data_IF_554741195240
#
_entry.id   IF_554741195240
#
_cell.length_a   1.000
_cell.length_b   1.000
_cell.length_c   1.000
_cell.angle_alpha   90.00
_cell.angle_beta   90.00
_cell.angle_gamma   90.00
#
_symmetry.space_group_name_H-M   'P 1'
#
loop_
_entity.id
_entity.type
_entity.pdbx_description
1 polymer ?
#
# COMPACT_ATOMS: atom_id res chain seq x y z
N UNK A 1 -4.82 2.36 29.20
CA UNK A 1 -5.50 2.53 28.29
C UNK A 1 -4.62 3.19 27.09
N UNK A 2 -4.06 4.29 26.99
CA UNK A 2 -3.43 4.73 26.20
C UNK A 2 -2.00 4.18 25.43
N UNK A 3 -1.37 3.37 26.62
CA UNK A 3 0.08 2.92 26.28
C UNK A 3 -0.28 2.13 24.75
N UNK A 4 -1.34 0.98 25.08
CA UNK A 4 -1.31 -0.11 24.66
C UNK A 4 -1.77 0.64 22.68
N UNK A 5 -2.14 1.10 22.75
CA UNK A 5 -2.54 1.68 21.63
C UNK A 5 -1.70 2.92 20.81
N UNK A 6 -0.55 3.26 21.26
CA UNK A 6 0.47 4.37 21.10
C UNK A 6 1.36 2.53 20.47
N UNK A 7 1.74 1.53 21.22
CA UNK A 7 2.62 0.47 21.26
C UNK A 7 1.94 -0.15 19.68
N UNK A 8 0.49 -0.31 19.54
CA UNK A 8 0.22 -1.37 18.66
C UNK A 8 0.55 -0.59 17.34
N UNK A 9 0.15 1.07 17.22
CA UNK A 9 0.38 1.96 15.80
C UNK A 9 1.72 2.31 15.64
N UNK A 10 2.90 1.71 16.40
CA UNK A 10 4.05 2.25 16.51
C UNK A 10 4.73 2.27 15.23
N UNK A 11 4.51 1.15 15.00
CA UNK A 11 5.22 0.90 12.90
C UNK A 11 4.52 2.16 12.09
N UNK A 12 3.44 2.49 12.67
CA UNK A 12 2.46 3.29 11.68
C UNK A 12 3.38 4.88 12.05
N UNK A 13 3.43 5.36 13.07
CA UNK A 13 3.85 6.08 14.11
C UNK A 13 5.24 6.52 13.38
N UNK A 14 6.03 5.48 13.84
CA UNK A 14 7.47 5.86 12.79
C UNK A 14 7.64 6.18 11.34
N UNK A 15 6.77 5.73 10.30
CA UNK A 15 6.50 5.42 9.22
C UNK A 15 5.92 7.23 9.14
N UNK A 16 5.00 7.87 9.72
CA UNK A 16 4.31 8.97 9.36
C UNK A 16 5.28 9.94 10.29
N UNK A 17 5.47 10.05 11.37
CA UNK A 17 6.57 10.71 12.02
C UNK A 17 7.70 10.83 11.18
N UNK A 18 8.47 9.90 10.93
CA UNK A 18 9.31 9.68 9.72
C UNK A 18 9.45 10.66 8.61
N UNK A 19 8.50 10.36 8.16
CA UNK A 19 8.16 11.20 6.92
C UNK A 19 7.91 12.62 6.98
N UNK A 20 7.32 13.04 8.46
CA UNK A 20 7.09 14.25 9.11
C UNK A 20 8.79 15.18 9.26
N UNK A 21 9.40 14.28 9.64
CA UNK A 21 10.74 14.40 9.84
C UNK A 21 11.74 14.80 9.11
N UNK A 22 11.72 13.88 8.18
CA UNK A 22 12.13 14.22 6.73
C UNK A 22 12.14 15.34 6.07
N UNK A 23 10.76 15.56 5.99
CA UNK A 23 9.73 16.55 4.86
C UNK A 23 10.13 18.14 5.78
N UNK A 24 10.64 17.73 6.66
CA UNK A 24 11.04 19.55 7.75
C UNK A 24 12.86 19.73 7.93
N UNK A 25 13.19 18.21 7.71
CA UNK A 25 14.41 18.39 7.48
C UNK A 25 14.99 18.48 5.74
N UNK A 26 14.16 18.80 4.91
CA UNK A 26 14.42 18.84 3.75
C UNK A 26 14.00 20.37 3.23
N UNK A 27 13.04 20.90 4.13
CA UNK A 27 12.77 22.18 3.90
C UNK A 27 13.68 22.81 4.89
N UNK A 28 14.20 22.71 5.68
CA UNK A 28 15.19 23.31 6.93
C UNK A 28 16.61 23.45 6.02
N UNK A 29 17.39 22.06 5.71
CA UNK A 29 18.96 21.74 5.43
C UNK A 29 18.70 20.72 4.16
N UNK A 30 18.38 21.15 3.21
CA UNK A 30 18.59 20.16 1.95
C UNK A 30 19.23 19.42 2.03
N UNK A 31 20.14 18.10 2.07
CA UNK A 31 20.96 17.38 1.99
C UNK A 31 20.80 16.02 1.79
N UNK A 32 21.02 15.56 0.56
CA UNK A 32 20.89 14.08 0.46
C UNK A 32 21.41 13.34 1.05
N UNK A 33 22.73 13.00 1.65
CA UNK A 33 23.30 12.24 2.43
C UNK A 33 22.34 12.27 3.60
N UNK A 34 21.81 13.07 4.60
CA UNK A 34 20.95 13.18 5.59
C UNK A 34 19.46 12.55 4.94
N UNK A 35 18.98 12.77 4.28
CA UNK A 35 17.65 12.19 3.66
C UNK A 35 17.75 10.60 3.48
N UNK A 36 18.96 10.21 2.38
CA UNK A 36 18.90 8.96 2.42
C UNK A 36 19.43 8.25 3.87
N UNK A 37 19.96 8.75 4.81
CA UNK A 37 20.82 8.20 6.11
C UNK A 37 19.05 8.14 7.13
N UNK A 38 18.43 8.69 7.23
CA UNK A 38 17.30 9.03 7.91
C UNK A 38 16.60 8.36 7.27
N UNK A 39 15.87 8.44 6.07
CA UNK A 39 15.01 7.08 5.39
C UNK A 39 15.37 5.95 5.34
N UNK A 40 16.67 5.53 5.31
CA UNK A 40 17.28 4.16 5.85
C UNK A 40 16.94 3.86 7.32
N UNK A 41 17.32 4.88 8.28
CA UNK A 41 17.22 4.14 9.74
C UNK A 41 15.57 4.19 9.95
N UNK A 42 14.87 5.00 9.81
CA UNK A 42 13.58 5.30 9.67
C UNK A 42 12.73 3.82 9.15
N UNK A 43 12.85 3.53 7.89
CA UNK A 43 12.75 2.09 7.24
C UNK A 43 13.13 1.22 8.11
N UNK A 44 14.06 1.06 8.61
CA UNK A 44 15.21 -0.27 9.37
C UNK A 44 14.13 -0.43 10.88
N UNK A 45 13.88 0.81 11.37
CA UNK A 45 13.63 0.96 12.49
C UNK A 45 12.20 0.25 12.48
N UNK A 46 11.15 0.81 11.49
CA UNK A 46 9.54 0.37 11.43
C UNK A 46 9.39 -0.92 10.50
N UNK A 47 10.74 -1.53 10.07
CA UNK A 47 10.94 -3.12 10.14
C UNK A 47 10.95 -4.08 11.49
N UNK A 48 12.08 -3.22 12.09
CA UNK A 48 12.69 -4.16 13.47
C UNK A 48 11.45 -3.84 14.30
N UNK A 49 10.61 -2.89 14.74
CA UNK A 49 9.61 -3.03 15.90
C UNK A 49 8.92 -3.71 16.02
N UNK A 50 8.07 -4.03 14.92
CA UNK A 50 7.14 -5.13 14.91
C UNK A 50 7.71 -6.19 14.47
N UNK A 51 9.02 -6.90 13.79
CA UNK A 51 9.39 -8.06 14.24
C UNK A 51 9.59 -8.07 16.07
N UNK A 52 10.17 -7.35 16.57
CA UNK A 52 9.73 -7.33 18.23
C UNK A 52 8.75 -7.42 18.53
N UNK A 53 7.76 -6.78 18.58
CA UNK A 53 6.17 -6.92 18.73
C UNK A 53 6.03 -8.67 18.67
N UNK A 54 6.08 -9.09 17.47
CA UNK A 54 5.67 -10.34 17.48
C UNK A 54 6.62 -11.32 18.57
N UNK A 55 8.07 -11.06 18.34
CA UNK A 55 8.52 -11.90 19.12
C UNK A 55 8.68 -11.94 20.94
N UNK A 56 7.75 -10.79 21.28
CA UNK A 56 7.45 -10.77 22.62
C UNK A 56 5.60 -11.15 22.71
N UNK A 57 4.99 -11.68 21.58
CA UNK A 57 3.78 -12.36 22.03
C UNK A 57 2.92 -10.74 21.73
N UNK A 58 3.28 -9.36 21.60
CA UNK A 58 2.17 -8.44 21.68
C UNK A 58 1.77 -8.48 20.24
N UNK A 59 0.46 -8.83 20.04
CA UNK A 59 -0.11 -8.81 18.67
C UNK A 59 -1.34 -8.64 19.57
N UNK A 60 -1.56 -7.26 20.14
CA UNK A 60 -3.02 -6.85 19.98
C UNK A 60 -3.90 -6.86 18.93
N UNK A 61 -4.84 -7.37 19.05
CA UNK A 61 -6.14 -7.75 17.78
C UNK A 61 -6.62 -6.63 17.00
N UNK A 62 -7.54 -5.50 18.16
CA UNK A 62 -8.14 -4.69 17.13
C UNK A 62 -7.66 -3.19 18.11
N UNK A 63 -7.17 -2.01 17.49
CA UNK A 63 -6.51 -1.17 17.80
C UNK A 63 -7.90 0.37 17.49
N UNK A 64 -8.31 0.37 15.93
CA UNK A 64 -9.61 1.27 16.34
C UNK A 64 -10.68 0.21 15.26
N UNK A 65 -11.91 0.77 15.11
CA UNK A 65 -12.73 0.75 14.13
C UNK A 65 -12.36 0.09 12.81
N UNK A 66 -11.15 0.67 12.17
CA UNK A 66 -10.41 0.95 10.84
C UNK A 66 -9.54 0.30 10.97
N UNK A 67 -8.56 0.35 11.80
CA UNK A 67 -7.55 -0.91 11.53
C UNK A 67 -6.87 -1.77 12.97
N UNK A 68 -6.57 -2.57 12.14
CA UNK A 68 -6.40 -3.74 13.61
C UNK A 68 -4.57 -4.62 13.39
N UNK A 69 -3.82 -4.49 14.65
CA UNK A 69 -2.75 -5.06 14.65
C UNK A 69 -1.99 -6.25 14.95
N UNK A 70 -3.26 -7.18 14.46
CA UNK A 70 -2.71 -8.46 14.18
C UNK A 70 -1.20 -8.90 14.05
N UNK A 71 -1.38 -10.21 13.76
CA UNK A 71 0.12 -10.89 13.85
C UNK A 71 0.53 -11.09 12.36
N UNK A 72 -0.48 -11.19 10.95
CA UNK A 72 -0.17 -11.14 10.02
C UNK A 72 -0.02 -9.61 9.36
N UNK A 73 -1.04 -8.54 10.33
CA UNK A 73 -0.46 -7.66 9.79
C UNK A 73 0.87 -6.88 10.44
N UNK A 74 1.44 -6.95 11.86
CA UNK A 74 2.59 -6.25 11.99
C UNK A 74 3.82 -7.04 11.19
N UNK A 75 3.83 -8.57 10.47
CA UNK A 75 4.39 -9.09 10.17
C UNK A 75 5.01 -8.42 8.66
N UNK A 76 3.71 -8.09 7.91
CA UNK A 76 3.32 -7.06 6.56
C UNK A 76 3.79 -6.06 6.56
N UNK A 77 3.44 -5.48 8.00
CA UNK A 77 3.97 -4.24 7.83
C UNK A 77 5.72 -3.84 7.90
N UNK A 78 6.35 -5.17 8.97
CA UNK A 78 7.93 -5.53 9.04
C UNK A 78 8.82 -5.46 7.59
N UNK A 79 7.92 -6.60 6.78
CA UNK A 79 8.30 -6.93 5.21
C UNK A 79 8.49 -5.72 4.75
N UNK A 80 7.08 -4.39 4.23
CA UNK A 80 6.77 -3.54 3.44
C UNK A 80 8.11 -2.89 4.08
N UNK A 81 8.25 -2.30 5.12
CA UNK A 81 9.53 -1.48 5.59
C UNK A 81 10.79 -2.12 5.49
N UNK A 82 11.16 -3.33 5.12
CA UNK A 82 12.50 -3.68 5.03
C UNK A 82 12.32 -3.94 3.27
N UNK A 83 11.30 -4.46 2.26
CA UNK A 83 11.07 -4.03 1.01
C UNK A 83 11.49 -2.16 0.85
N UNK A 84 11.21 -1.64 1.34
CA UNK A 84 11.32 -0.31 1.21
C UNK A 84 13.00 0.25 1.44
N UNK A 85 13.13 -0.12 2.38
CA UNK A 85 14.58 -0.33 2.91
C UNK A 85 15.93 -0.84 2.09
N UNK A 86 15.48 -1.83 1.54
CA UNK A 86 16.53 -2.83 0.39
C UNK A 86 16.02 -1.28 -0.88
N UNK A 87 15.23 -0.82 -1.20
CA UNK A 87 14.69 -0.09 -2.51
C UNK A 87 15.49 1.67 -2.24
N UNK A 88 15.45 1.74 -1.33
CA UNK A 88 16.37 3.17 -0.35
C UNK A 88 17.77 2.81 -0.45
N UNK A 89 18.20 1.51 -0.66
CA UNK A 89 19.25 1.49 -0.37
C UNK A 89 19.91 1.09 -1.80
N UNK A 90 19.27 0.68 -2.55
CA UNK A 90 19.81 0.16 -4.00
C UNK A 90 19.53 1.60 -4.99
N UNK A 91 18.65 2.35 -4.63
CA UNK A 91 18.79 3.79 -5.16
C UNK A 91 19.62 4.64 -5.24
N UNK A 92 20.61 4.91 -3.81
CA UNK A 92 21.94 5.77 -3.83
C UNK A 92 22.46 5.96 -5.27
N UNK A 93 22.90 4.71 -5.87
CA UNK A 93 23.87 4.96 -6.59
C UNK A 93 23.19 5.27 -8.19
N UNK A 94 21.78 4.94 -8.52
CA UNK A 94 20.68 5.41 -9.36
C UNK A 94 20.50 6.73 -9.65
N UNK A 95 20.54 7.38 -8.30
CA UNK A 95 20.26 8.98 -8.01
C UNK A 95 21.51 9.77 -8.15
N UNK A 96 22.45 9.31 -7.52
CA UNK A 96 23.95 10.17 -7.86
C UNK A 96 24.21 10.38 -9.09
N UNK A 97 23.73 9.42 -10.16
CA UNK A 97 24.04 9.54 -11.84
C UNK A 97 22.82 10.56 -12.51
N UNK A 98 21.10 10.68 -11.97
CA UNK A 98 20.80 10.57 -12.77
C UNK A 98 19.35 11.53 -11.97
N UNK A 99 19.81 12.33 -10.55
CA UNK A 99 18.82 13.24 -9.96
C UNK A 99 19.71 14.11 -9.63
N UNK A 100 19.07 15.81 -9.35
CA UNK A 100 20.04 16.86 -9.04
C UNK A 100 19.65 16.64 -7.52
N UNK A 101 18.29 16.51 -7.22
CA UNK A 101 17.50 16.73 -5.94
C UNK A 101 17.01 15.24 -5.54
N UNK A 102 17.83 14.21 -4.97
CA UNK A 102 16.90 13.37 -5.05
C UNK A 102 16.72 12.78 -3.17
N UNK A 103 16.28 14.14 -2.46
CA UNK A 103 16.29 14.17 -0.99
C UNK A 103 14.55 14.02 -1.23
N UNK A 104 13.63 14.56 -2.17
CA UNK A 104 12.56 13.82 -2.48
C UNK A 104 11.86 12.78 -3.12
N UNK A 105 12.60 12.18 -3.48
CA UNK A 105 12.57 10.59 -3.91
C UNK A 105 12.63 9.90 -2.39
N UNK A 106 13.49 10.15 -1.56
CA UNK A 106 13.28 9.53 0.02
C UNK A 106 11.86 9.86 1.08
N UNK A 107 11.15 10.94 0.41
CA UNK A 107 10.46 11.25 1.10
C UNK A 107 9.11 10.29 0.60
N UNK A 108 8.89 10.43 -1.02
CA UNK A 108 8.25 9.62 -1.57
C UNK A 108 8.07 8.06 -1.51
N UNK A 109 9.13 7.63 -0.97
CA UNK A 109 9.65 6.06 -1.01
C UNK A 109 8.93 6.04 0.61
N UNK A 110 9.06 6.92 1.69
CA UNK A 110 8.33 6.51 3.15
C UNK A 110 7.00 6.74 3.13
N UNK A 111 6.24 7.88 2.45
CA UNK A 111 4.88 7.66 1.78
C UNK A 111 4.53 6.63 1.11
N UNK A 112 5.01 5.92 0.51
CA UNK A 112 4.57 4.87 -0.73
C UNK A 112 5.03 3.45 0.50
N UNK A 113 5.47 3.22 1.66
CA UNK A 113 5.97 2.55 2.62
C UNK A 113 4.93 2.49 3.89
N UNK A 114 4.19 3.82 3.53
CA UNK A 114 3.32 4.19 4.82
C UNK A 114 2.18 3.52 4.36
N UNK A 115 1.39 4.06 2.84
CA UNK A 115 0.66 3.59 2.29
C UNK A 115 0.13 1.98 2.49
N UNK A 116 1.34 1.19 2.16
CA UNK A 116 1.48 -0.13 1.96
C UNK A 116 1.45 -1.02 3.78
N UNK A 117 1.70 -0.21 4.55
CA UNK A 117 1.78 -0.46 5.79
C UNK A 117 0.63 0.04 6.97
N UNK A 118 -0.31 0.96 6.03
CA UNK A 118 -1.54 1.20 6.33
C UNK A 118 -2.42 0.16 5.85
N UNK A 119 -2.76 -0.21 4.48
CA UNK A 119 -3.08 -1.56 4.15
C UNK A 119 -2.74 -2.67 4.65
N UNK A 120 -1.73 -2.98 5.41
CA UNK A 120 -1.41 -4.57 6.18
C UNK A 120 -2.61 -4.52 7.23
N UNK A 121 -2.97 -3.05 7.64
CA UNK A 121 -3.58 -2.93 9.45
C UNK A 121 -4.92 -2.86 8.87
N UNK A 122 -5.69 -2.39 7.60
CA UNK A 122 -7.21 -2.07 7.07
C UNK A 122 -7.70 -3.53 7.43
N UNK A 123 -8.53 -3.08 8.21
CA UNK A 123 -9.77 -4.10 8.45
C UNK A 123 -11.41 -3.23 8.16
N UNK A 124 -11.00 -1.65 7.30
CA UNK A 124 -12.52 -1.34 7.34
C UNK A 124 -12.77 -0.87 5.27
N UNK A 125 -13.17 -0.42 4.78
CA UNK A 125 -13.19 -0.03 3.20
C UNK A 125 -12.41 1.65 3.63
N UNK A 126 -12.50 2.27 4.63
CA UNK A 126 -12.25 3.88 4.24
C UNK A 126 -10.78 3.59 4.68
N UNK A 127 -10.13 2.79 5.08
CA UNK A 127 -8.16 2.55 5.67
C UNK A 127 -7.50 1.80 4.56
N UNK A 128 -8.53 0.91 4.02
CA UNK A 128 -8.02 0.53 2.53
C UNK A 128 -8.23 1.53 1.52
N UNK A 129 -8.99 2.11 1.58
CA UNK A 129 -8.70 3.32 0.41
C UNK A 129 -7.78 4.09 0.37
N UNK A 130 -7.60 4.95 1.81
CA UNK A 130 -6.94 5.43 2.09
C UNK A 130 -5.58 5.10 2.01
N UNK A 131 -5.32 4.10 2.30
CA UNK A 131 -3.46 2.88 2.20
C UNK A 131 -3.07 2.83 0.60
N UNK A 132 -4.37 2.61 -0.38
CA UNK A 132 -4.12 2.06 -1.66
C UNK A 132 -4.07 3.51 -2.42
N UNK A 133 -4.66 4.90 -1.93
CA UNK A 133 -3.72 6.14 -2.39
C UNK A 133 -3.25 6.44 -2.06
N UNK A 134 -2.54 6.91 -1.00
CA UNK A 134 -1.27 6.86 -0.28
C UNK A 134 -0.07 6.32 -1.34
N UNK A 135 -0.58 4.83 -1.40
CA UNK A 135 0.52 3.89 -1.82
C UNK A 135 0.66 4.39 -3.29
N UNK A 136 -0.38 4.66 -4.39
CA UNK A 136 -0.52 4.75 -5.34
C UNK A 136 -0.29 6.24 -6.02
N UNK A 137 -0.51 7.53 -5.09
CA UNK A 137 -0.43 8.81 -5.30
C UNK A 137 1.59 8.83 -5.17
N UNK A 138 2.19 8.21 -4.30
CA UNK A 138 3.98 8.25 -4.10
C UNK A 138 4.63 7.27 -5.13
N UNK A 139 3.86 6.45 -5.17
CA UNK A 139 4.23 5.45 -6.66
C UNK A 139 4.32 6.35 -8.06
N UNK A 140 3.15 6.96 -8.32
CA UNK A 140 3.14 8.11 -9.50
C UNK A 140 4.61 8.87 -9.30
N UNK A 141 5.06 9.59 -8.67
CA UNK A 141 5.73 10.35 -8.16
C UNK A 141 7.24 10.11 -8.41
N UNK A 142 7.31 8.68 -7.49
CA UNK A 142 8.67 7.75 -7.44
C UNK A 142 8.81 7.40 -9.38
N UNK A 143 7.80 7.00 -9.65
CA UNK A 143 7.95 6.42 -11.43
C UNK A 143 8.37 7.92 -12.25
N UNK A 144 7.43 8.85 -11.54
CA UNK A 144 8.15 9.76 -12.83
C UNK A 144 9.54 10.40 -12.43
N UNK A 145 10.21 10.26 -11.39
CA UNK A 145 10.98 10.72 -10.77
C UNK A 145 12.48 9.73 -11.48
N UNK A 146 13.79 10.83 -12.19
CA UNK A 146 13.56 12.48 -12.10
C UNK A 146 12.40 12.80 -13.22
N UNK A 147 11.77 14.05 -13.32
CA UNK A 147 10.75 14.46 -13.77
C UNK A 147 11.09 15.19 -14.80
N UNK A 148 12.41 15.63 -15.21
CA UNK A 148 13.14 16.44 -16.32
C UNK A 148 12.91 15.30 -17.91
N UNK A 149 12.71 13.60 -17.60
CA UNK A 149 12.83 13.12 -18.62
C UNK A 149 11.18 12.55 -19.13
N UNK A 150 11.11 12.11 -20.57
CA UNK A 150 10.23 11.86 -21.13
C UNK A 150 9.63 10.11 -20.58
N UNK A 151 10.37 9.16 -21.10
CA UNK A 151 10.24 7.98 -20.23
C UNK A 151 9.32 7.77 -19.33
N UNK A 152 9.96 8.35 -17.74
CA UNK A 152 9.33 8.22 -16.48
C UNK A 152 8.16 8.95 -16.57
N UNK A 153 8.04 10.49 -17.03
CA UNK A 153 7.00 11.04 -17.04
C UNK A 153 5.82 9.99 -17.28
N UNK A 154 6.13 9.66 -18.54
CA UNK A 154 4.84 8.82 -19.74
C UNK A 154 4.27 7.48 -19.03
N UNK A 155 5.27 6.90 -18.46
CA UNK A 155 5.05 5.30 -17.57
C UNK A 155 4.54 6.27 -16.53
N UNK A 156 4.40 7.23 -15.76
CA UNK A 156 3.93 7.68 -14.65
C UNK A 156 2.43 7.89 -14.73
N UNK A 157 2.01 8.89 -16.14
CA UNK A 157 1.17 9.09 -16.87
C UNK A 157 -0.26 7.90 -16.79
N UNK A 158 0.80 6.73 -17.65
CA UNK A 158 -0.04 5.81 -17.70
C UNK A 158 -0.36 4.11 -16.62
N UNK A 159 0.57 4.42 -15.26
CA UNK A 159 0.24 4.21 -14.13
C UNK A 159 -0.87 4.82 -13.37
N UNK A 160 -0.89 6.26 -13.52
CA UNK A 160 -2.04 7.12 -12.85
C UNK A 160 -3.32 6.42 -13.15
N UNK A 161 -3.18 6.68 -15.03
CA UNK A 161 -4.71 6.40 -15.79
C UNK A 161 -5.28 4.99 -14.77
N UNK A 162 -5.05 4.04 -15.30
CA UNK A 162 -4.95 2.76 -14.85
C UNK A 162 -4.78 2.00 -13.55
N UNK A 163 -4.37 2.75 -12.23
CA UNK A 163 -4.35 2.83 -11.24
C UNK A 163 -5.76 3.57 -11.09
N UNK A 164 -5.99 4.46 -11.38
CA UNK A 164 -7.42 5.52 -11.26
C UNK A 164 -8.64 4.74 -11.44
N UNK A 165 -8.24 3.98 -12.74
CA UNK A 165 -9.64 3.46 -13.07
C UNK A 165 -9.85 2.43 -12.25
N UNK A 166 -8.72 1.55 -11.56
CA UNK A 166 -8.95 0.27 -10.71
C UNK A 166 -9.31 0.75 -9.50
N UNK A 167 -9.08 2.42 -9.01
CA UNK A 167 -9.54 2.86 -7.77
C UNK A 167 -11.30 3.26 -7.06
N UNK A 168 -11.75 3.40 -8.81
CA UNK A 168 -12.87 3.94 -9.15
C UNK A 168 -13.64 2.63 -9.56
N UNK A 169 -13.22 1.40 -9.93
CA UNK A 169 -14.06 0.00 -9.78
C UNK A 169 -14.12 -0.51 -8.31
N UNK A 170 -12.94 0.01 -7.72
CA UNK A 170 -13.03 -0.56 -6.11
C UNK A 170 -14.12 0.28 -5.57
N UNK A 171 -14.12 1.51 -5.64
CA UNK A 171 -14.94 2.73 -4.93
C UNK A 171 -16.60 1.96 -5.34
N UNK A 172 -16.79 1.84 -6.73
CA UNK A 172 -18.11 1.53 -6.92
C UNK A 172 -18.53 0.39 -6.44
N UNK A 173 -17.69 -0.65 -6.61
CA UNK A 173 -18.09 -2.21 -5.82
C UNK A 173 -18.24 -2.03 -4.46
N UNK A 174 -17.47 -1.44 -3.95
CA UNK A 174 -17.52 -1.30 -2.48
C UNK A 174 -19.20 -0.31 -1.76
N UNK A 175 -19.27 0.36 -3.26
CA UNK A 175 -20.37 1.32 -2.86
C UNK A 175 -21.70 -0.10 -2.83
N UNK A 176 -21.81 -1.09 -3.88
CA UNK A 176 -22.57 -1.75 -3.90
C UNK A 176 -23.00 -2.62 -2.84
N UNK A 177 -21.83 -3.18 -2.32
CA UNK A 177 -21.49 -3.89 -1.21
C UNK A 177 -22.26 -2.95 -0.22
N UNK A 178 -22.20 -2.01 -0.06
CA UNK A 178 -22.54 -0.79 1.27
C UNK A 178 -24.09 -0.35 1.09
N UNK A 179 -24.99 -0.73 -0.60
CA UNK A 179 -25.97 -0.28 -0.31
C UNK A 179 -26.89 -2.00 -0.10
N UNK A 180 -26.41 -3.18 0.11
CA UNK A 180 -26.55 -4.32 0.29
C UNK A 180 -26.39 -4.76 1.74
N UNK A 181 -25.33 -4.36 2.34
CA UNK A 181 -24.78 -4.79 3.63
C UNK A 181 -25.36 -3.72 4.78
N UNK A 182 -25.27 -2.31 4.37
CA UNK A 182 -24.66 -1.11 5.04
C UNK A 182 -23.80 -1.15 5.77
N UNK A 183 -22.61 -1.94 5.72
CA UNK A 183 -21.58 -1.81 6.28
C UNK A 183 -20.11 -1.71 5.47
N UNK A 184 -19.32 -1.07 6.15
CA UNK A 184 -18.12 -0.92 5.44
C UNK A 184 -17.05 -1.55 6.26
N UNK A 185 -16.90 -1.71 7.52
CA UNK A 185 -15.87 -3.01 7.84
C UNK A 185 -16.17 -4.37 7.42
N UNK A 186 -14.99 -4.79 6.92
CA UNK A 186 -14.64 -6.08 6.41
C UNK A 186 -15.52 -7.60 7.14
N UNK A 187 -15.95 -7.24 8.16
CA UNK A 187 -16.32 -8.33 9.09
C UNK A 187 -18.08 -8.37 8.54
N UNK A 188 -18.08 -7.43 8.11
CA UNK A 188 -19.96 -6.62 8.10
C UNK A 188 -20.13 -6.78 6.59
N UNK A 189 -18.96 -7.47 5.12
CA UNK A 189 -19.68 -7.14 4.17
C UNK A 189 -19.77 -8.46 3.66
N UNK A 190 -21.00 -8.43 3.40
CA UNK A 190 -21.78 -10.17 2.89
C UNK A 190 -22.13 -10.00 1.31
N UNK A 191 -21.75 -10.60 0.81
CA UNK A 191 -22.68 -11.20 -0.60
C UNK A 191 -23.61 -11.70 -0.65
N UNK A 192 -24.42 -11.26 0.14
CA UNK A 192 -25.94 -12.20 0.52
C UNK A 192 -26.44 -13.23 -0.41
N UNK A 193 -26.16 -14.61 -0.42
CA UNK A 193 -26.62 -15.44 -1.65
C UNK A 193 -28.04 -15.11 -1.84
N UNK A 194 -28.45 -14.68 -3.50
CA UNK A 194 -29.25 -14.28 -4.10
C UNK A 194 -29.45 -13.09 -4.40
N UNK A 195 -29.06 -11.92 -3.39
CA UNK A 195 -28.70 -10.37 -4.08
C UNK A 195 -27.69 -10.12 -4.61
N UNK A 196 -28.27 -10.08 -6.26
CA UNK A 196 -27.40 -9.70 -7.21
C UNK A 196 -26.49 -8.16 -7.12
N UNK A 197 -26.91 -7.26 -6.18
CA UNK A 197 -26.75 -5.84 -6.27
C UNK A 197 -25.01 -6.49 -5.48
N UNK A 198 -25.05 -7.84 -4.25
CA UNK A 198 -23.90 -7.78 -3.41
C UNK A 198 -22.86 -8.54 -4.68
N UNK A 199 -23.30 -9.36 -5.15
CA UNK A 199 -22.71 -10.30 -6.22
C UNK A 199 -21.96 -9.42 -7.57
N UNK A 200 -22.58 -8.23 -7.91
CA UNK A 200 -22.20 -7.46 -9.15
C UNK A 200 -20.79 -6.58 -7.98
N UNK A 201 -20.97 -6.13 -6.74
CA UNK A 201 -20.23 -5.29 -6.21
C UNK A 201 -19.13 -6.17 -5.62
N UNK A 202 -19.44 -7.30 -4.95
CA UNK A 202 -18.14 -7.75 -4.96
C UNK A 202 -17.31 -8.94 -6.49
N UNK A 203 -17.75 -8.54 -7.33
CA UNK A 203 -17.31 -8.91 -8.63
C UNK A 203 -16.46 -7.62 -9.13
N UNK A 204 -16.77 -6.73 -8.79
CA UNK A 204 -16.69 -5.21 -9.37
C UNK A 204 -15.25 -5.23 -8.30
N UNK A 205 -15.50 -5.80 -7.02
CA UNK A 205 -13.93 -5.11 -5.66
C UNK A 205 -12.68 -6.29 -6.28
N UNK A 206 -13.48 -7.52 -6.63
CA UNK A 206 -12.28 -8.57 -7.75
C UNK A 206 -12.00 -7.85 -8.81
N UNK A 207 -12.34 -7.22 -9.68
CA UNK A 207 -11.88 -7.20 -10.80
C UNK A 207 -10.74 -5.57 -10.48
N UNK A 208 -11.36 -4.87 -9.28
CA UNK A 208 -10.52 -3.68 -8.93
C UNK A 208 -9.49 -3.88 -8.33
N UNK A 209 -9.12 -4.63 -7.43
CA UNK A 209 -7.48 -5.64 -7.24
C UNK A 209 -7.30 -6.55 -8.32
N UNK A 210 -7.91 -7.19 -9.27
CA UNK A 210 -7.24 -7.73 -10.51
C UNK A 210 -6.39 -6.95 -10.98
N UNK A 211 -7.17 -5.35 -11.67
CA UNK A 211 -6.53 -4.26 -11.69
C UNK A 211 -4.90 -3.91 -11.17
N UNK A 212 -5.27 -3.24 -10.26
CA UNK A 212 -4.23 -2.83 -9.24
C UNK A 212 -3.01 -3.72 -9.12
N UNK A 213 -3.31 -5.32 -8.92
CA UNK A 213 -2.26 -6.59 -8.99
C UNK A 213 -1.78 -6.73 -10.23
N UNK A 214 -2.00 -6.39 -10.98
CA UNK A 214 -2.17 -6.57 -12.72
C UNK A 214 -2.45 -8.19 -12.70
N UNK A 215 -3.30 -8.93 -12.52
CA UNK A 215 -3.71 -10.09 -12.64
C UNK A 215 -3.65 -9.82 -14.30
N UNK A 216 -3.66 -10.96 -14.79
CA UNK A 216 -4.36 -11.66 -16.04
C UNK A 216 -5.61 -11.65 -16.23
N UNK A 217 -6.11 -10.82 -17.32
CA UNK A 217 -5.74 -10.22 -17.92
C UNK A 217 -5.23 -8.69 -18.22
N UNK A 218 -5.40 -8.38 -16.74
CA UNK A 218 -5.10 -6.76 -16.51
C UNK A 218 -3.74 -6.37 -16.26
N UNK A 219 -2.70 -7.39 -16.84
CA UNK A 219 -1.51 -6.71 -16.48
C UNK A 219 -0.79 -6.35 -18.03
N UNK A 220 -1.23 -6.14 -19.31
CA UNK A 220 -0.78 -5.25 -20.25
C UNK A 220 -0.14 -4.00 -20.07
N UNK A 221 -0.36 -3.32 -18.94
CA UNK A 221 0.75 -1.79 -18.59
C UNK A 221 1.79 -2.31 -18.27
N UNK A 222 2.49 -3.41 -17.47
CA UNK A 222 3.34 -3.79 -16.70
C UNK A 222 4.46 -3.21 -17.60
N UNK A 223 4.73 -3.75 -18.38
CA UNK A 223 6.05 -3.68 -19.33
C UNK A 223 6.10 -2.42 -19.39
N UNK A 224 5.30 -1.22 -20.58
CA UNK A 224 5.43 0.08 -20.15
C UNK A 224 6.24 0.49 -18.61
N UNK A 225 5.15 0.31 -17.98
CA UNK A 225 5.49 1.20 -16.78
C UNK A 225 7.01 0.53 -15.70
N UNK A 226 7.49 -0.68 -16.15
CA UNK A 226 8.59 -0.77 -15.70
C UNK A 226 9.72 -0.45 -16.52
N UNK A 227 9.54 -0.66 -17.60
CA UNK A 227 10.27 -0.04 -19.00
C UNK A 227 11.18 1.39 -18.22
N UNK A 228 9.90 2.44 -18.23
CA UNK A 228 10.07 3.67 -18.36
C UNK A 228 10.43 3.74 -16.73
N UNK A 229 9.78 3.34 -15.81
CA UNK A 229 10.34 3.43 -14.03
C UNK A 229 11.65 3.56 -13.92
N UNK A 230 12.52 4.09 -13.30
CA UNK A 230 13.72 4.39 -12.49
C UNK A 230 13.69 2.59 -11.88
N UNK A 231 14.65 1.85 -12.16
CA UNK A 231 14.79 0.32 -11.97
C UNK A 231 14.62 -0.10 -10.14
N UNK A 232 15.03 1.06 -9.43
CA UNK A 232 14.61 0.46 -8.20
C UNK A 232 13.27 0.61 -7.42
N UNK A 233 12.48 1.41 -8.62
CA UNK A 233 11.44 1.96 -8.71
C UNK A 233 10.67 0.55 -9.06
N UNK A 234 11.15 0.46 -10.00
CA UNK A 234 10.19 -1.21 -10.71
C UNK A 234 10.41 -1.96 -9.92
N UNK A 235 11.80 -2.67 -9.33
CA UNK A 235 11.47 -3.72 -8.52
C UNK A 235 10.46 -3.16 -6.58
N UNK A 236 10.39 -1.96 -6.09
CA UNK A 236 9.34 -1.59 -5.46
C UNK A 236 7.85 -2.38 -5.80
N UNK A 237 7.94 -1.53 -7.16
CA UNK A 237 6.14 -1.76 -7.67
C UNK A 237 5.99 -3.50 -7.86
N UNK A 238 7.00 -3.74 -8.18
CA UNK A 238 7.08 -5.49 -8.01
C UNK A 238 7.05 -6.27 -7.19
N UNK A 239 7.62 -6.01 -6.29
CA UNK A 239 7.67 -6.69 -4.60
C UNK A 239 5.99 -5.74 -3.75
N UNK A 240 6.49 -4.66 -3.45
CA UNK A 240 5.75 -4.13 -1.98
C UNK A 240 4.40 -3.80 -2.66
N UNK A 241 4.63 -3.06 -3.40
CA UNK A 241 3.36 -2.17 -4.22
C UNK A 241 2.11 -3.17 -4.85
N UNK A 242 2.44 -4.47 -5.26
CA UNK A 242 1.68 -5.64 -5.36
C UNK A 242 1.61 -6.36 -4.61
N UNK A 243 2.32 -6.17 -3.29
CA UNK A 243 2.56 -7.44 -1.93
C UNK A 243 1.11 -7.30 -1.08
N UNK A 244 1.05 -5.70 -1.16
CA UNK A 244 0.37 -4.86 -0.25
C UNK A 244 -1.55 -4.84 -0.29
N UNK A 245 -1.92 -5.05 -1.96
CA UNK A 245 -3.03 -5.04 -1.95
C UNK A 245 -3.23 -6.32 -2.25
N UNK A 246 -2.66 -7.06 -2.51
CA UNK A 246 -3.23 -8.67 -2.70
C UNK A 246 -2.95 -9.07 -1.31
N UNK A 247 -1.95 -8.59 -0.48
CA UNK A 247 -2.34 -8.97 1.40
C UNK A 247 -3.77 -8.44 1.93
N UNK A 248 -4.23 -7.09 1.87
CA UNK A 248 -5.78 -7.08 1.93
C UNK A 248 -6.39 -7.54 1.80
N UNK A 249 -6.73 -8.37 0.17
CA UNK A 249 -7.45 -8.83 -0.79
C UNK A 249 -7.61 -9.81 0.29
N UNK A 250 -6.68 -10.92 0.62
CA UNK A 250 -6.53 -12.03 1.10
C UNK A 250 -7.22 -12.12 2.91
N UNK A 251 -6.99 -10.55 3.06
CA UNK A 251 -7.67 -10.36 4.61
C UNK A 251 -9.07 -10.28 4.25
N UNK A 252 -9.67 -9.22 3.60
CA UNK A 252 -10.91 -9.01 2.80
C UNK A 252 -11.53 -10.74 2.96
N UNK A 253 -11.13 -11.33 2.48
CA UNK A 253 -11.52 -12.77 2.16
C UNK A 253 -11.48 -13.79 3.47
N UNK A 254 -10.71 -13.68 4.60
CA UNK A 254 -10.34 -14.20 5.44
C UNK A 254 -11.52 -13.58 6.53
N UNK A 255 -11.69 -12.79 6.93
CA UNK A 255 -12.69 -11.68 7.54
C UNK A 255 -14.15 -11.71 7.27
N UNK A 256 -14.57 -11.66 5.61
CA UNK A 256 -15.51 -11.39 5.32
C UNK A 256 -16.13 -12.87 4.82
N UNK A 257 -17.67 -13.28 5.51
CA UNK A 257 -17.95 -14.60 4.49
C UNK A 257 -18.38 -14.29 3.12
N UNK A 258 -17.27 -13.48 2.26
CA UNK A 258 -17.66 -13.44 1.13
C UNK A 258 -17.68 -14.23 -0.28
N UNK A 259 -17.29 -15.54 0.38
CA UNK A 259 -17.01 -16.85 -0.54
C UNK A 259 -18.40 -17.69 -0.11
N UNK A 260 -18.94 -17.51 1.25
CA UNK A 260 -20.11 -18.69 1.89
C UNK A 260 -21.15 -18.85 0.31
N UNK A 261 -20.93 -17.86 -0.67
CA UNK A 261 -21.90 -18.16 -1.76
C UNK A 261 -21.12 -18.44 -3.00
N UNK A 262 -21.87 -19.52 -3.53
CA UNK A 262 -21.18 -20.23 -4.53
C UNK A 262 -21.25 -19.82 -5.65
N UNK A 263 -21.92 -18.24 -5.79
CA UNK A 263 -21.56 -17.77 -7.14
C UNK A 263 -20.34 -16.67 -7.08
N UNK A 264 -19.63 -16.51 -6.13
CA UNK A 264 -18.64 -16.08 -6.30
C UNK A 264 -17.00 -16.57 -6.26
N UNK A 265 -17.39 -18.02 -5.68
CA UNK A 265 -16.19 -18.96 -6.12
C UNK A 265 -16.29 -19.37 -7.59
N UNK A 266 -17.86 -19.34 -8.13
CA UNK A 266 -17.32 -19.70 -9.75
C UNK A 266 -16.70 -18.35 -10.25
N UNK A 267 -17.06 -16.93 -9.81
CA UNK A 267 -16.30 -15.75 -10.43
C UNK A 267 -14.84 -15.84 -10.53
N UNK A 268 -14.20 -16.47 -9.27
CA UNK A 268 -12.99 -16.61 -8.90
C UNK A 268 -12.01 -17.45 -9.21
N UNK A 269 -12.58 -18.34 -9.49
CA UNK A 269 -11.82 -20.16 -10.09
C UNK A 269 -11.82 -19.78 -11.60
#
# INVERSE_FOLDING_TARGET
MSGAWAQALAPLLILAGGATLLMLQIALARSASLSRQLALGILTVAAAVPLLMLARGLAPASVTPLLSADAPALLMAALFSAGGAVTAWLSDRYLATHAERPDEYYLLLLLAVLGAAVLAYAVHVASLLLGLELLAIASYALIAYPADRRPPVEAAAKYLVLSGAATATLLFGFALLYAASGELAFAGLRAGAGDRIALMGGTLVLVGFALKIAAAPFHLWIPDVYEGAPAPVSGFLASVAKAAPLFVLLRLFGTADFFADAGLVRVSA
#
